data_IF_835047173494
#
_entry.id   IF_835047173494
#
_cell.length_a   1.000
_cell.length_b   1.000
_cell.length_c   1.000
_cell.angle_alpha   90.00
_cell.angle_beta   90.00
_cell.angle_gamma   90.00
#
_symmetry.space_group_name_H-M   'P 1'
#
loop_
_entity.id
_entity.type
_entity.pdbx_description
1 polymer ?
#
# COMPACT_ATOMS: atom_id res chain seq x y z
N UNK A 1 0.66 -32.32 17.89
CA UNK A 1 0.10 -30.80 16.99
C UNK A 1 0.26 -30.06 17.63
N UNK A 2 1.38 -28.91 17.69
CA UNK A 2 1.14 -27.92 18.23
C UNK A 2 -0.01 -26.36 18.22
N UNK A 3 -0.75 -26.41 18.72
CA UNK A 3 -1.67 -25.20 18.39
C UNK A 3 -0.83 -24.10 18.51
N UNK A 4 -0.25 -23.48 17.39
CA UNK A 4 0.34 -22.15 17.77
C UNK A 4 -1.08 -20.84 18.26
N UNK A 5 -0.81 -19.98 19.29
CA UNK A 5 -1.36 -18.89 19.89
C UNK A 5 -1.67 -18.24 18.33
N UNK A 6 -3.30 -17.84 18.73
CA UNK A 6 -3.23 -16.77 17.54
C UNK A 6 -2.83 -15.10 17.51
N UNK A 7 -2.21 -14.88 18.94
CA UNK A 7 -1.18 -13.58 18.69
C UNK A 7 0.20 -14.17 17.30
N UNK A 8 0.59 -14.89 17.97
CA UNK A 8 1.68 -15.38 16.78
C UNK A 8 1.50 -15.38 15.44
N UNK A 9 0.47 -15.94 14.81
CA UNK A 9 -0.11 -16.19 14.03
C UNK A 9 -0.30 -14.60 13.05
N UNK A 10 -0.76 -13.42 14.21
CA UNK A 10 -1.01 -12.29 13.80
C UNK A 10 0.65 -11.69 13.00
N UNK A 11 1.16 -11.76 14.36
CA UNK A 11 2.44 -10.92 14.17
C UNK A 11 3.48 -12.03 12.97
N UNK A 12 3.26 -12.62 12.67
CA UNK A 12 4.19 -13.63 11.10
C UNK A 12 3.16 -12.64 10.15
N UNK A 13 2.06 -12.39 10.15
CA UNK A 13 0.93 -12.09 8.93
C UNK A 13 1.75 -10.76 8.95
N UNK A 14 1.70 -9.86 9.91
CA UNK A 14 2.36 -8.24 10.60
C UNK A 14 3.98 -8.27 10.08
N UNK A 15 4.75 -9.54 10.20
CA UNK A 15 6.13 -9.69 9.96
C UNK A 15 5.94 -9.72 8.10
N UNK A 16 5.53 -10.56 7.88
CA UNK A 16 5.24 -10.66 6.04
C UNK A 16 5.40 -9.54 6.00
N UNK A 17 3.57 -8.37 6.14
CA UNK A 17 3.28 -7.91 5.85
C UNK A 17 4.52 -6.15 5.80
N UNK A 18 5.82 -6.46 6.92
CA UNK A 18 6.61 -5.28 7.30
C UNK A 18 7.36 -5.63 6.62
N UNK A 19 8.18 -6.77 6.19
CA UNK A 19 9.28 -6.84 5.25
C UNK A 19 9.11 -5.60 3.75
N UNK A 20 10.25 -5.16 3.25
CA UNK A 20 10.43 -4.86 2.40
C UNK A 20 9.55 -5.41 1.42
N UNK A 21 9.87 -4.57 0.38
CA UNK A 21 8.74 -5.02 -0.94
C UNK A 21 9.86 -6.50 -1.85
N UNK A 22 10.72 -6.16 -1.46
CA UNK A 22 11.86 -6.81 -2.38
C UNK A 22 12.17 -7.97 -0.96
N UNK A 23 11.59 -8.28 -0.18
CA UNK A 23 11.84 -9.34 0.98
C UNK A 23 11.18 -10.99 0.07
N UNK A 24 12.24 -11.94 0.65
CA UNK A 24 11.84 -13.42 0.24
C UNK A 24 10.32 -13.67 0.10
N UNK A 25 9.65 -13.64 1.45
CA UNK A 25 8.38 -13.74 1.55
C UNK A 25 7.32 -12.94 0.65
N UNK A 26 7.54 -11.77 0.55
CA UNK A 26 7.31 -10.99 -0.74
C UNK A 26 7.04 -11.54 -2.41
N UNK A 27 8.56 -11.52 -2.63
CA UNK A 27 8.55 -12.13 -3.89
C UNK A 27 7.75 -14.08 -3.82
N UNK A 28 7.60 -14.66 -3.10
CA UNK A 28 7.11 -16.10 -2.73
C UNK A 28 5.64 -15.81 -3.20
N UNK A 29 4.86 -14.84 -2.70
CA UNK A 29 3.58 -14.37 -2.50
C UNK A 29 3.54 -13.65 -3.97
N UNK A 30 4.52 -13.21 -4.16
CA UNK A 30 4.05 -12.74 -6.07
C UNK A 30 4.24 -13.61 -6.67
N UNK A 31 5.11 -14.86 -6.87
CA UNK A 31 5.15 -15.59 -7.53
C UNK A 31 3.74 -16.56 -7.38
N UNK A 32 3.61 -16.99 -6.29
CA UNK A 32 2.35 -17.80 -6.21
C UNK A 32 1.16 -17.00 -6.41
N UNK A 33 0.73 -15.85 -6.56
CA UNK A 33 0.02 -14.75 -7.21
C UNK A 33 0.02 -14.65 -9.14
N UNK A 34 1.17 -14.83 -9.54
CA UNK A 34 1.51 -15.01 -10.76
C UNK A 34 0.53 -16.34 -11.23
N UNK A 35 1.13 -17.31 -10.65
CA UNK A 35 1.05 -18.96 -11.54
C UNK A 35 -0.24 -19.18 -10.47
N UNK A 36 -1.04 -18.76 -10.16
CA UNK A 36 -2.69 -19.07 -9.47
C UNK A 36 -3.49 -18.64 -10.03
N UNK A 37 -4.59 -18.91 -11.15
CA UNK A 37 -5.21 -18.33 -11.36
C UNK A 37 -6.63 -17.81 -10.61
N UNK A 38 -7.00 -18.46 -9.35
CA UNK A 38 -7.78 -18.07 -8.70
C UNK A 38 -7.36 -16.83 -7.83
N UNK A 39 -6.19 -17.30 -7.35
CA UNK A 39 -5.56 -16.01 -6.25
C UNK A 39 -5.33 -14.91 -7.28
N UNK A 40 -4.82 -14.47 -8.55
CA UNK A 40 -4.46 -13.47 -9.36
C UNK A 40 -6.31 -12.74 -9.59
N UNK A 41 -7.01 -13.49 -9.63
CA UNK A 41 -8.32 -13.10 -10.00
C UNK A 41 -8.78 -12.49 -8.33
N UNK A 42 -8.27 -12.84 -6.95
CA UNK A 42 -8.48 -12.39 -5.94
C UNK A 42 -7.87 -11.41 -5.78
N UNK A 43 -6.53 -11.33 -6.15
CA UNK A 43 -5.38 -10.12 -5.97
C UNK A 43 -6.26 -8.87 -6.67
N UNK A 44 -6.51 -8.92 -8.01
CA UNK A 44 -7.30 -7.75 -8.77
C UNK A 44 -8.58 -7.45 -8.66
N UNK A 45 -9.59 -8.43 -7.76
CA UNK A 45 -10.82 -7.57 -7.01
C UNK A 45 -9.96 -6.71 -5.73
N UNK A 46 -9.35 -7.10 -5.01
CA UNK A 46 -8.98 -6.42 -3.90
C UNK A 46 -8.25 -5.38 -4.29
N UNK A 47 -7.50 -5.60 -5.46
CA UNK A 47 -6.97 -4.16 -6.17
C UNK A 47 -8.00 -2.95 -6.63
N UNK A 48 -8.96 -3.34 -7.03
CA UNK A 48 -10.21 -2.54 -7.73
C UNK A 48 -11.28 -2.11 -6.72
N UNK A 49 -11.11 -2.93 -5.68
CA UNK A 49 -11.84 -2.44 -4.25
C UNK A 49 -10.90 -0.92 -3.61
N UNK A 50 -9.28 -1.30 -3.63
CA UNK A 50 -8.69 -0.12 -3.01
C UNK A 50 -9.06 1.14 -4.19
N UNK A 51 -8.82 0.58 -5.40
CA UNK A 51 -9.14 2.02 -6.27
C UNK A 51 -10.84 2.69 -6.28
N UNK A 52 -11.41 1.70 -6.23
CA UNK A 52 -12.69 2.35 -5.50
C UNK A 52 -12.97 3.57 -4.12
N UNK A 53 -12.02 2.45 -3.13
CA UNK A 53 -12.39 3.49 -2.10
C UNK A 53 -11.73 4.56 -1.99
N UNK A 54 -10.25 4.78 -2.71
CA UNK A 54 -9.80 5.71 -3.33
C UNK A 54 -10.79 7.36 -3.98
N UNK A 55 -11.27 6.62 -4.72
CA UNK A 55 -11.71 7.42 -6.18
C UNK A 55 -13.06 8.01 -5.19
N UNK A 56 -13.54 7.35 -4.43
CA UNK A 56 -15.18 7.33 -4.08
C UNK A 56 -15.22 8.14 -2.33
N UNK A 57 -14.19 7.96 -2.01
CA UNK A 57 -13.88 8.51 -0.64
C UNK A 57 -13.44 9.91 -0.92
N UNK A 58 -14.46 11.28 -1.30
CA UNK A 58 -14.26 12.24 -1.57
C UNK A 58 -12.86 12.48 -0.62
N UNK A 59 -11.76 12.92 -1.19
CA UNK A 59 -10.76 13.12 -0.68
C UNK A 59 -10.88 14.98 -0.49
N UNK A 60 -10.52 14.76 1.14
CA UNK A 60 -10.56 16.21 1.70
C UNK A 60 -9.09 16.65 0.64
N UNK A 61 -9.02 17.87 -0.26
CA UNK A 61 -7.69 18.21 -0.45
C UNK A 61 -7.13 18.94 0.22
N UNK A 62 -5.89 17.99 0.32
CA UNK A 62 -4.85 18.37 1.41
C UNK A 62 -4.16 19.70 1.20
N UNK A 63 -4.52 20.50 2.44
CA UNK A 63 -4.01 21.58 2.16
C UNK A 63 -2.39 21.88 1.78
N UNK A 64 -2.78 22.91 1.06
CA UNK A 64 -1.46 23.05 -0.01
C UNK A 64 -0.27 23.46 1.21
N UNK A 65 -0.58 24.22 2.75
CA UNK A 65 0.59 24.36 3.41
C UNK A 65 1.19 22.68 3.67
N UNK A 66 0.42 21.83 4.14
CA UNK A 66 0.81 20.15 4.87
C UNK A 66 1.36 20.00 3.18
N UNK A 67 1.04 19.76 2.15
CA UNK A 67 2.13 19.52 1.20
C UNK A 67 3.40 20.33 0.84
N UNK A 68 3.34 21.46 0.85
CA UNK A 68 4.51 22.48 0.65
C UNK A 68 5.41 21.83 1.79
N UNK A 69 5.01 21.88 3.23
CA UNK A 69 5.94 21.17 4.45
C UNK A 69 6.68 20.25 3.95
N UNK A 70 5.85 18.99 3.34
CA UNK A 70 5.90 17.69 3.42
C UNK A 70 7.48 17.68 1.98
N UNK A 71 7.31 18.06 1.11
CA UNK A 71 8.18 18.39 0.14
C UNK A 71 9.14 18.99 0.61
N UNK A 72 9.20 20.21 1.50
CA UNK A 72 10.71 20.46 1.92
C UNK A 72 11.14 19.83 2.63
N UNK A 73 10.37 19.33 3.84
CA UNK A 73 11.02 18.19 4.49
C UNK A 73 11.75 16.63 3.57
N UNK A 74 11.06 16.65 2.77
CA UNK A 74 11.84 15.23 1.76
C UNK A 74 12.92 15.99 1.03
N UNK A 75 13.25 17.10 0.73
CA UNK A 75 14.33 17.96 -0.55
C UNK A 75 13.73 17.54 -1.88
N UNK A 76 12.35 17.90 -1.70
CA UNK A 76 11.12 17.54 -3.19
C UNK A 76 10.56 18.93 -4.06
N UNK A 77 11.01 20.02 -3.22
CA UNK A 77 10.83 21.13 -3.72
C UNK A 77 10.91 21.57 -5.11
N UNK A 78 11.13 20.76 -5.79
CA UNK A 78 11.38 20.92 -7.08
C UNK A 78 10.08 20.47 -8.18
N UNK A 79 9.37 19.66 -7.30
CA UNK A 79 8.43 19.05 -7.82
C UNK A 79 6.78 19.41 -7.56
N UNK A 80 6.88 20.55 -6.58
CA UNK A 80 5.58 21.01 -6.60
C UNK A 80 5.47 21.58 -8.12
N UNK A 81 4.17 20.98 -8.33
CA UNK A 81 3.17 22.06 -9.58
C UNK A 81 2.67 22.95 -9.15
N UNK A 82 2.93 24.18 -9.36
CA UNK A 82 2.24 25.19 -8.99
C UNK A 82 0.88 25.17 -10.03
N UNK A 83 -0.40 24.69 -8.64
CA UNK A 83 -1.50 25.32 -8.94
C UNK A 83 -1.76 26.17 -8.72
N UNK A 84 -1.74 27.16 -9.56
CA UNK A 84 -1.39 28.10 -9.61
C UNK A 84 -3.17 28.36 -9.44
N UNK A 85 -3.41 29.62 -8.61
CA UNK A 85 -4.71 30.07 -8.21
C UNK A 85 -5.67 30.19 -8.71
N UNK A 86 -7.05 29.48 -8.25
CA UNK A 86 -8.51 29.67 -8.82
C UNK A 86 -9.11 30.75 -7.17
#
# INVERSE_FOLDING_TARGET
>A
MNKIPHKERIKQLCDIMGEDLDGPACRAVLDHINTCPTCKVYYDTVKKTILLCKENDCPEELPDEVNARLMKVLDLEEYIKDKGAK
#
